data_IF_892956754987
#
_entry.id   IF_892956754987
#
_cell.length_a   1.000
_cell.length_b   1.000
_cell.length_c   1.000
_cell.angle_alpha   90.00
_cell.angle_beta   90.00
_cell.angle_gamma   90.00
#
_symmetry.space_group_name_H-M   'P 1'
#
loop_
_entity.id
_entity.type
_entity.pdbx_description
1 polymer ?
#
# COMPACT_ATOMS: atom_id res chain seq x y z
N UNK A 1 -13.38 -11.90 12.94
CA UNK A 1 -12.79 -11.61 12.17
C UNK A 1 -12.05 -10.44 11.87
N UNK A 2 -11.96 -10.61 11.84
CA UNK A 2 -11.63 -9.47 11.92
C UNK A 2 -11.50 -8.61 11.02
N UNK A 3 -12.04 -8.71 11.00
CA UNK A 3 -11.06 -7.46 9.69
C UNK A 3 -12.29 -6.75 9.49
N UNK A 4 -12.22 -5.63 8.38
CA UNK A 4 -12.83 -4.79 7.90
C UNK A 4 -13.06 -5.64 6.60
N UNK A 5 -14.31 -6.32 5.91
CA UNK A 5 -14.56 -7.20 5.04
C UNK A 5 -14.27 -6.23 3.79
N UNK A 6 -15.06 -4.92 3.71
CA UNK A 6 -14.37 -4.06 2.41
C UNK A 6 -13.09 -3.78 2.61
N UNK A 7 -12.22 -3.16 3.58
CA UNK A 7 -10.88 -2.97 3.39
C UNK A 7 -9.98 -4.30 2.61
N UNK A 8 -10.67 -5.59 3.20
CA UNK A 8 -10.01 -6.87 2.81
C UNK A 8 -10.49 -7.42 1.56
N UNK A 9 -11.19 -7.30 1.27
CA UNK A 9 -11.75 -6.95 -0.30
C UNK A 9 -11.26 -6.04 -1.70
N UNK A 10 -11.14 -4.73 -0.77
CA UNK A 10 -10.11 -3.51 -1.92
C UNK A 10 -8.55 -3.75 -2.27
N UNK A 11 -8.03 -4.76 -1.07
CA UNK A 11 -6.78 -5.25 -0.63
C UNK A 11 -6.45 -6.04 -1.32
N UNK A 12 -7.25 -7.57 -1.39
CA UNK A 12 -7.63 -8.22 -2.72
C UNK A 12 -7.14 -7.84 -3.74
N UNK A 13 -8.49 -7.21 -4.69
CA UNK A 13 -8.06 -6.66 -5.50
C UNK A 13 -7.13 -5.80 -6.09
N UNK A 14 -6.55 -4.99 -5.04
CA UNK A 14 -5.06 -3.60 -5.42
C UNK A 14 -4.49 -4.74 -5.79
N UNK A 15 -4.20 -6.05 -4.51
CA UNK A 15 -2.46 -6.98 -5.25
C UNK A 15 -3.21 -7.44 -6.35
N UNK A 16 -4.16 -8.09 -7.20
CA UNK A 16 -4.26 -8.76 -8.06
C UNK A 16 -4.02 -7.71 -9.72
N UNK A 17 -4.06 -6.27 -8.75
CA UNK A 17 -4.04 -4.88 -10.04
C UNK A 17 -3.03 -4.95 -10.19
N UNK A 18 -1.91 -5.15 -8.90
CA UNK A 18 -0.55 -3.63 -8.49
C UNK A 18 -0.05 -5.56 -9.73
N UNK A 19 -0.08 -6.47 -9.46
CA UNK A 19 0.58 -7.80 -10.22
C UNK A 19 0.17 -7.77 -11.54
N UNK A 20 -0.81 -7.71 -12.00
CA UNK A 20 -1.19 -7.49 -13.30
C UNK A 20 -0.33 -5.59 -14.25
N UNK A 21 -0.49 -4.84 -12.93
CA UNK A 21 0.14 -3.67 -13.82
C UNK A 21 1.81 -3.91 -13.68
N UNK A 22 2.31 -4.49 -13.15
CA UNK A 22 3.60 -4.54 -12.93
C UNK A 22 4.11 -6.01 -12.67
N UNK A 23 4.15 -6.35 -14.20
CA UNK A 23 4.58 -8.06 -14.13
C UNK A 23 5.87 -8.25 -13.54
N UNK A 24 6.56 -9.24 -12.60
CA UNK A 24 6.98 -9.62 -11.94
C UNK A 24 7.39 -8.92 -11.05
N UNK A 25 6.48 -8.31 -10.33
CA UNK A 25 6.67 -7.62 -9.33
C UNK A 25 6.70 -8.55 -8.23
N UNK A 26 6.93 -7.82 -6.76
CA UNK A 26 6.59 -9.42 -5.76
C UNK A 26 5.35 -8.65 -4.67
N UNK A 27 4.62 -8.71 -4.01
CA UNK A 27 3.70 -8.24 -2.97
C UNK A 27 4.08 -9.05 -1.86
N UNK A 28 4.05 -8.08 -0.71
CA UNK A 28 3.89 -8.78 0.57
C UNK A 28 2.61 -8.60 1.14
N UNK A 29 2.35 -9.09 2.31
CA UNK A 29 1.29 -8.20 3.17
C UNK A 29 2.77 -8.35 4.80
N UNK A 30 2.68 -7.11 5.08
CA UNK A 30 3.46 -6.96 6.88
C UNK A 30 2.79 -7.11 7.59
N UNK A 31 2.99 -7.94 8.35
CA UNK A 31 2.90 -8.24 9.67
C UNK A 31 2.66 -7.40 10.98
N UNK A 32 1.08 -6.57 10.99
CA UNK A 32 1.04 -5.67 11.85
C UNK A 32 1.27 -6.15 13.65
N UNK A 33 1.10 -7.12 14.01
CA UNK A 33 1.61 -7.62 15.05
C UNK A 33 2.96 -7.53 15.41
N UNK A 34 3.81 -7.72 14.41
CA UNK A 34 5.03 -7.65 14.79
C UNK A 34 5.97 -6.18 14.95
N UNK A 35 5.09 -5.20 13.75
CA UNK A 35 5.57 -3.55 13.80
C UNK A 35 3.96 -3.04 13.50
N UNK A 36 3.38 -2.45 14.76
CA UNK A 36 1.85 -1.96 14.73
C UNK A 36 2.18 -0.48 14.08
N UNK A 37 1.34 -0.46 13.25
CA UNK A 37 1.11 0.70 12.05
C UNK A 37 1.95 0.56 10.73
N UNK A 38 2.46 -0.52 10.65
CA UNK A 38 3.45 -0.70 9.51
C UNK A 38 2.65 -0.71 8.38
N UNK A 39 2.79 0.18 7.19
CA UNK A 39 1.72 -0.38 6.31
C UNK A 39 1.37 -1.46 5.21
N UNK A 40 0.21 -1.97 4.88
CA UNK A 40 0.05 -3.48 4.69
C UNK A 40 0.76 -4.23 3.61
N UNK A 41 1.06 -3.17 2.52
CA UNK A 41 2.09 -3.70 1.80
C UNK A 41 3.12 -3.23 1.12
N UNK A 42 3.76 -4.35 1.04
CA UNK A 42 5.02 -4.24 0.50
C UNK A 42 5.27 -4.75 -0.51
N UNK A 43 5.59 -3.75 -1.73
CA UNK A 43 6.04 -3.67 -3.36
C UNK A 43 7.44 -3.56 -3.99
N UNK A 44 7.88 -5.28 -4.43
CA UNK A 44 9.25 -5.25 -4.39
C UNK A 44 8.92 -5.21 -6.31
N UNK A 45 9.61 -4.03 -6.58
CA UNK A 45 9.89 -3.92 -8.59
C UNK A 45 11.24 -3.67 -8.97
N UNK A 46 11.62 -4.43 -9.55
CA UNK A 46 12.86 -3.67 -10.66
C UNK A 46 14.19 -3.70 -9.34
N UNK A 47 14.64 -2.55 -9.03
CA UNK A 47 15.70 -2.41 -7.55
C UNK A 47 15.10 -1.33 -6.57
N UNK A 48 13.79 -1.24 -6.57
CA UNK A 48 12.75 -0.29 -6.25
C UNK A 48 11.75 -0.79 -5.29
N UNK A 49 11.13 -0.18 -4.29
CA UNK A 49 9.97 -0.26 -3.71
C UNK A 49 9.33 0.34 -3.36
N UNK A 50 8.32 -0.17 -2.83
CA UNK A 50 6.93 0.95 -1.95
C UNK A 50 6.11 0.15 -1.27
N UNK A 51 5.71 1.31 -0.39
CA UNK A 51 4.64 0.23 0.68
C UNK A 51 3.43 1.57 0.52
N UNK A 52 2.15 0.18 0.98
CA UNK A 52 1.19 0.80 0.53
C UNK A 52 0.15 0.45 1.69
N UNK A 53 -0.78 1.23 2.81
CA UNK A 53 -1.28 0.92 3.76
C UNK A 53 -3.11 1.56 3.41
N UNK A 54 -3.80 0.67 2.87
CA UNK A 54 -4.60 -0.13 2.29
C UNK A 54 -6.23 0.56 3.31
N UNK A 55 -6.98 1.76 2.90
CA UNK A 55 -8.30 1.96 3.43
C UNK A 55 -9.19 1.81 2.69
N UNK A 56 -10.66 1.82 3.19
CA UNK A 56 -12.18 1.81 2.74
C UNK A 56 -12.20 2.60 1.88
N UNK A 57 -11.97 3.95 2.36
CA UNK A 57 -12.17 5.04 1.56
C UNK A 57 -11.53 6.14 2.09
N UNK A 58 -11.51 7.05 1.89
CA UNK A 58 -10.70 8.73 2.12
C UNK A 58 -10.87 8.86 3.47
N UNK A 59 -12.70 8.78 3.74
CA UNK A 59 -12.86 9.08 5.21
C UNK A 59 -12.45 8.26 6.33
N UNK A 60 -11.86 6.69 5.96
CA UNK A 60 -11.40 6.32 7.24
C UNK A 60 -10.43 6.82 8.23
N UNK A 61 -10.43 6.72 9.21
CA UNK A 61 -9.50 7.35 10.30
C UNK A 61 -8.32 6.70 10.01
N UNK A 62 -7.31 6.87 10.74
CA UNK A 62 -5.60 6.66 11.20
C UNK A 62 -5.84 6.91 12.61
N UNK A 63 -4.92 5.76 12.29
CA UNK A 63 -4.18 5.82 14.00
C UNK A 63 -2.72 6.44 13.47
N UNK A 64 -2.19 7.21 14.87
CA UNK A 64 -0.69 8.26 14.92
C UNK A 64 0.50 7.03 14.16
N UNK A 65 0.52 5.95 14.61
CA UNK A 65 1.42 5.14 14.16
C UNK A 65 1.10 4.78 12.45
N UNK A 66 0.15 5.04 12.06
CA UNK A 66 0.13 4.65 10.49
C UNK A 66 0.56 5.73 10.09
N UNK A 67 -0.30 6.88 10.26
CA UNK A 67 0.58 8.11 9.94
C UNK A 67 2.73 8.18 9.76
N UNK A 68 2.98 7.68 10.84
CA UNK A 68 3.88 7.93 11.13
C UNK A 68 4.80 7.02 10.07
N UNK A 69 4.44 5.68 10.17
CA UNK A 69 5.23 4.78 9.26
C UNK A 69 5.01 4.86 7.45
N UNK A 70 3.91 5.64 7.25
CA UNK A 70 3.60 5.82 5.81
C UNK A 70 4.48 6.95 5.60
N UNK A 71 5.14 7.83 6.17
CA UNK A 71 5.68 9.15 5.93
C UNK A 71 7.31 8.69 6.14
N UNK A 72 7.27 7.87 7.01
CA UNK A 72 8.66 7.68 7.04
C UNK A 72 9.11 7.27 6.08
N UNK A 73 8.23 5.88 5.75
CA UNK A 73 8.60 4.91 4.39
C UNK A 73 7.95 5.92 3.20
N UNK A 74 7.78 7.04 3.33
CA UNK A 74 7.53 7.48 1.99
C UNK A 74 9.05 8.45 1.45
N UNK A 75 9.89 8.95 3.11
CA UNK A 75 10.99 9.55 2.65
C UNK A 75 11.79 8.40 2.35
N UNK A 76 11.88 7.15 3.00
CA UNK A 76 12.85 6.54 2.57
C UNK A 76 13.02 5.95 0.86
N UNK A 77 11.70 5.87 0.25
CA UNK A 77 11.16 5.21 -1.10
C UNK A 77 9.86 6.09 -1.57
N UNK A 78 9.12 4.91 -1.12
CA UNK A 78 7.71 5.55 -1.90
C UNK A 78 6.31 4.85 -0.89
N UNK A 79 5.67 5.55 -0.52
CA UNK A 79 4.33 5.15 0.65
C UNK A 79 3.05 6.42 0.41
N UNK A 80 2.34 5.56 0.80
CA UNK A 80 0.76 6.06 0.64
C UNK A 80 -0.17 5.23 1.23
N UNK A 81 -1.22 6.11 2.02
CA UNK A 81 -2.32 5.66 2.26
C UNK A 81 -3.33 5.32 0.91
N UNK A 82 -3.63 4.63 0.66
CA UNK A 82 -4.33 3.91 -0.51
C UNK A 82 -6.05 3.88 -0.76
N UNK A 83 -6.73 3.89 -1.12
CA UNK A 83 -8.18 3.69 -0.75
C UNK A 83 -8.67 4.14 -2.24
N UNK A 84 -9.97 3.65 -2.68
CA UNK A 84 -10.69 3.57 -4.01
C UNK A 84 -10.63 4.81 -4.54
N UNK A 85 -11.05 5.88 -3.55
CA UNK A 85 -11.01 7.42 -4.52
C UNK A 85 -9.61 7.57 -5.38
N UNK A 86 -8.66 6.81 -4.41
CA UNK A 86 -6.92 7.59 -4.97
C UNK A 86 -5.85 6.62 -5.55
N UNK A 87 -6.96 5.24 -6.20
CA UNK A 87 -5.95 4.18 -6.01
C UNK A 87 -5.29 4.43 -7.73
N UNK A 88 -5.98 5.12 -8.87
CA UNK A 88 -5.92 5.16 -9.61
C UNK A 88 -4.18 6.33 -9.70
N UNK A 89 -4.15 7.31 -9.31
CA UNK A 89 -3.55 7.95 -8.95
C UNK A 89 -2.14 7.54 -8.16
N UNK A 90 -2.36 6.84 -7.29
CA UNK A 90 -0.87 6.12 -6.56
C UNK A 90 -0.72 5.48 -7.32
N UNK A 91 -1.15 4.54 -8.04
CA UNK A 91 -0.75 3.55 -8.82
C UNK A 91 0.25 4.47 -9.78
N UNK A 92 -0.41 5.05 -10.34
CA UNK A 92 0.38 6.30 -11.54
C UNK A 92 1.35 6.65 -11.04
N UNK A 93 1.12 7.10 -9.68
CA UNK A 93 2.63 7.77 -9.41
C UNK A 93 3.79 6.45 -9.02
N UNK A 94 3.15 5.62 -8.53
CA UNK A 94 4.20 4.29 -8.24
C UNK A 94 4.44 3.65 -9.39
N UNK A 95 4.08 3.51 -10.89
CA UNK A 95 4.41 3.40 -11.53
C UNK A 95 5.87 4.14 -12.10
N UNK A 96 5.41 5.48 -11.76
CA UNK A 96 6.80 6.19 -12.07
C UNK A 96 7.99 6.49 -11.42
N UNK A 97 8.17 5.75 -9.96
CA UNK A 97 9.01 5.58 -9.30
C UNK A 97 9.81 4.20 -9.88
N UNK A 98 8.65 2.85 -10.62
CA UNK A 98 9.30 1.54 -10.68
C UNK A 98 10.04 1.83 -12.12
N UNK A 99 9.71 2.86 -12.86
CA UNK A 99 10.12 2.91 -14.32
C UNK A 99 11.32 4.24 -14.07
N UNK A 100 11.68 4.77 -13.17
CA UNK A 100 12.96 5.71 -13.05
C UNK A 100 14.35 5.11 -13.12
#
# INVERSE_FOLDING_TARGET
MKGNSKENQFQGKLISEIKERFPGCIVLKNDPNYIQGIPDLLVLHNNKWAMLECKKSSSESHRPNQDYYVEKANEMSFSRFIFPENKEEVLNEMGKLFEA
#
